data_IF_788020803614
#
_entry.id   IF_788020803614
#
_cell.length_a   1.000
_cell.length_b   1.000
_cell.length_c   1.000
_cell.angle_alpha   90.00
_cell.angle_beta   90.00
_cell.angle_gamma   90.00
#
_symmetry.space_group_name_H-M   'P 1'
#
loop_
_entity.id
_entity.type
_entity.pdbx_description
1 polymer ?
#
# COMPACT_ATOMS: atom_id res chain seq x y z
N UNK A 1 -34.99 -12.51 55.47
CA UNK A 1 -35.86 -13.22 56.04
C UNK A 1 -35.33 -14.64 55.08
N UNK A 2 -34.02 -15.34 55.64
CA UNK A 2 -33.59 -16.05 56.61
C UNK A 2 -33.84 -17.50 56.48
N UNK A 3 -32.93 -18.47 55.61
CA UNK A 3 -33.09 -19.85 56.17
C UNK A 3 -31.76 -20.21 55.30
N UNK A 4 -30.16 -20.70 55.86
CA UNK A 4 -30.15 -21.87 56.44
C UNK A 4 -29.69 -22.78 55.23
N UNK A 5 -28.30 -22.73 55.00
CA UNK A 5 -26.99 -23.67 55.32
C UNK A 5 -27.41 -25.11 55.76
N UNK A 6 -26.54 -25.67 54.88
CA UNK A 6 -26.03 -27.31 55.62
C UNK A 6 -25.01 -27.41 55.19
N UNK A 7 -23.29 -27.30 55.30
CA UNK A 7 -22.11 -27.63 55.76
C UNK A 7 -22.15 -29.03 55.83
N UNK A 8 -21.42 -30.11 55.65
CA UNK A 8 -20.07 -30.33 56.26
C UNK A 8 -19.77 -31.53 55.51
N UNK A 9 -18.00 -31.76 55.24
CA UNK A 9 -17.01 -32.66 55.40
C UNK A 9 -16.72 -33.75 55.06
N UNK A 10 -16.26 -34.96 54.54
CA UNK A 10 -14.79 -34.54 54.66
C UNK A 10 -14.21 -36.04 53.97
N UNK A 11 -13.64 -36.40 53.23
CA UNK A 11 -12.11 -36.03 52.53
C UNK A 11 -11.51 -37.29 52.12
N UNK A 12 -9.91 -36.79 51.84
CA UNK A 12 -8.57 -37.20 51.82
C UNK A 12 -9.15 -38.39 51.18
N UNK A 13 -8.25 -38.75 50.29
CA UNK A 13 -6.61 -38.64 49.94
C UNK A 13 -6.12 -39.51 48.96
N UNK A 14 -5.05 -40.04 48.01
CA UNK A 14 -3.92 -39.10 48.22
C UNK A 14 -3.28 -40.19 47.27
N UNK A 15 -1.99 -39.57 46.41
CA UNK A 15 -1.08 -40.07 45.71
C UNK A 15 -1.49 -39.85 44.24
N UNK A 16 -0.75 -38.31 43.42
CA UNK A 16 0.71 -38.14 43.41
C UNK A 16 1.14 -39.38 42.07
N UNK A 17 1.34 -38.76 41.14
CA UNK A 17 2.83 -38.47 40.31
C UNK A 17 3.15 -37.36 39.18
N UNK A 18 4.06 -36.67 39.88
CA UNK A 18 4.92 -35.58 39.32
C UNK A 18 5.41 -35.91 37.76
N UNK A 19 5.10 -35.46 37.12
CA UNK A 19 6.14 -35.76 36.03
C UNK A 19 6.30 -34.09 35.32
N UNK A 20 8.31 -34.11 35.08
CA UNK A 20 8.93 -32.79 35.31
C UNK A 20 9.03 -32.37 33.69
N UNK A 21 9.21 -31.12 33.69
CA UNK A 21 9.59 -30.60 32.37
C UNK A 21 11.02 -31.15 32.23
N UNK A 22 11.45 -30.63 30.97
CA UNK A 22 12.67 -30.77 30.27
C UNK A 22 12.69 -29.04 29.65
N UNK A 23 13.71 -28.46 30.18
CA UNK A 23 14.47 -27.30 30.24
C UNK A 23 15.41 -27.52 28.77
N UNK A 24 15.13 -25.98 28.01
CA UNK A 24 15.46 -25.40 26.88
C UNK A 24 16.97 -26.29 26.89
N UNK A 25 17.63 -26.20 25.64
CA UNK A 25 18.93 -26.30 24.78
C UNK A 25 18.99 -25.61 23.95
N UNK A 26 19.86 -23.91 23.87
CA UNK A 26 19.98 -23.93 22.46
C UNK A 26 20.85 -24.47 21.11
N UNK A 27 20.54 -24.43 20.19
CA UNK A 27 20.86 -24.59 18.68
C UNK A 27 21.35 -23.67 18.46
N UNK A 28 22.70 -23.22 18.51
CA UNK A 28 24.18 -22.72 17.73
C UNK A 28 24.26 -23.50 16.44
N UNK A 29 24.07 -23.03 15.24
CA UNK A 29 24.78 -23.24 13.66
C UNK A 29 25.24 -22.24 13.20
N UNK A 30 26.73 -22.38 12.98
CA UNK A 30 26.85 -21.14 12.36
C UNK A 30 26.52 -21.28 10.96
N UNK A 31 26.47 -19.87 10.43
CA UNK A 31 26.68 -19.51 9.16
C UNK A 31 26.84 -17.84 9.16
N UNK A 32 27.92 -17.18 9.24
CA UNK A 32 28.59 -16.07 8.61
C UNK A 32 29.67 -15.98 8.35
N UNK A 33 30.04 -16.14 6.54
CA UNK A 33 30.73 -15.10 5.60
C UNK A 33 29.84 -15.03 4.58
N UNK A 34 30.12 -14.11 3.97
CA UNK A 34 29.51 -13.81 2.55
C UNK A 34 27.93 -12.73 2.70
N UNK A 35 27.81 -11.64 3.17
CA UNK A 35 27.60 -10.42 2.17
C UNK A 35 28.65 -8.85 3.03
N UNK A 36 29.74 -8.91 2.99
CA UNK A 36 29.77 -7.40 3.34
C UNK A 36 31.07 -7.07 2.27
N UNK A 37 30.31 -7.05 1.00
CA UNK A 37 31.29 -5.93 -0.22
C UNK A 37 29.81 -5.49 -1.57
N UNK A 38 29.54 -4.20 -1.07
CA UNK A 38 28.90 -3.16 -1.38
C UNK A 38 28.38 -2.07 -0.83
N UNK A 39 29.70 -1.17 -0.11
CA UNK A 39 28.83 -0.23 0.45
C UNK A 39 30.71 0.66 0.81
N UNK A 40 31.31 0.74 -0.82
CA UNK A 40 32.41 1.69 -0.83
C UNK A 40 32.22 1.89 -2.57
N UNK A 41 31.41 2.90 -2.83
CA UNK A 41 31.81 3.80 -3.87
C UNK A 41 30.52 5.30 -3.85
N UNK A 42 30.71 6.27 -3.02
CA UNK A 42 30.65 7.25 -2.55
C UNK A 42 31.44 8.04 -3.47
N UNK A 43 30.89 8.91 -4.49
CA UNK A 43 31.92 10.26 -4.55
C UNK A 43 33.37 10.34 -5.71
N UNK A 44 32.48 10.44 -7.28
CA UNK A 44 33.00 11.22 -8.06
C UNK A 44 32.10 11.01 -9.27
N UNK A 45 31.84 12.04 -9.92
CA UNK A 45 31.93 14.01 -9.93
C UNK A 45 30.32 14.43 -9.64
N UNK A 46 30.61 15.49 -9.47
CA UNK A 46 29.69 16.57 -9.43
C UNK A 46 30.28 17.82 -8.98
N UNK A 47 30.69 18.74 -10.30
CA UNK A 47 31.37 20.11 -10.27
C UNK A 47 31.39 20.76 -11.31
N UNK A 48 30.70 21.90 -11.57
CA UNK A 48 30.87 22.70 -12.97
C UNK A 48 30.75 22.63 -13.95
N UNK A 49 30.75 23.11 -14.91
CA UNK A 49 29.60 24.92 -14.85
C UNK A 49 28.96 25.56 -16.07
N UNK A 50 27.92 26.29 -15.69
CA UNK A 50 27.22 26.84 -16.15
C UNK A 50 27.90 27.94 -17.63
N UNK A 51 27.21 28.29 -18.37
CA UNK A 51 26.58 29.59 -19.39
C UNK A 51 26.50 28.92 -20.76
N UNK A 52 25.33 29.42 -21.17
CA UNK A 52 24.99 30.98 -21.53
C UNK A 52 24.86 30.82 -23.03
N UNK A 53 23.92 31.42 -23.95
CA UNK A 53 24.22 32.30 -25.26
C UNK A 53 24.03 31.26 -26.49
N UNK A 54 22.93 30.94 -27.79
CA UNK A 54 22.59 31.82 -28.11
C UNK A 54 23.24 32.22 -29.36
N UNK A 55 22.05 31.70 -30.94
CA UNK A 55 22.20 32.59 -32.20
C UNK A 55 23.14 32.31 -33.15
N UNK A 56 22.94 32.58 -34.54
CA UNK A 56 23.69 32.55 -35.73
C UNK A 56 23.56 30.72 -36.29
N UNK A 57 23.00 30.66 -37.35
CA UNK A 57 22.38 31.30 -38.82
C UNK A 57 23.90 31.05 -39.48
N UNK A 58 23.73 30.29 -40.75
CA UNK A 58 24.85 30.46 -42.03
C UNK A 58 25.67 29.12 -42.41
N UNK A 59 26.12 28.82 -43.26
CA UNK A 59 26.02 29.48 -44.63
C UNK A 59 26.76 28.18 -45.30
N UNK A 60 26.29 27.84 -46.63
CA UNK A 60 27.19 27.08 -47.73
C UNK A 60 28.36 26.43 -48.03
N UNK A 61 28.34 25.19 -48.29
CA UNK A 61 29.07 24.75 -49.32
C UNK A 61 28.72 23.79 -50.24
N UNK A 62 29.76 23.75 -51.66
CA UNK A 62 29.09 23.41 -52.53
C UNK A 62 30.23 22.77 -53.60
N UNK A 63 29.57 21.47 -54.12
CA UNK A 63 30.14 21.33 -55.85
C UNK A 63 29.67 19.55 -56.16
N UNK A 64 29.28 19.96 -56.83
CA UNK A 64 29.12 18.25 -57.61
C UNK A 64 30.50 17.27 -58.60
N UNK A 65 30.56 17.26 -59.66
CA UNK A 65 29.64 16.98 -60.57
C UNK A 65 29.64 15.07 -61.20
N UNK A 66 28.50 15.63 -62.30
CA UNK A 66 28.82 14.60 -63.49
C UNK A 66 27.63 13.07 -62.94
N UNK A 67 27.17 12.87 -64.37
CA UNK A 67 26.32 13.36 -65.70
C UNK A 67 25.71 12.14 -66.11
N UNK A 68 24.71 12.24 -67.67
CA UNK A 68 24.91 10.98 -68.72
C UNK A 68 23.07 11.11 -68.09
N UNK A 69 21.84 11.22 -69.27
CA UNK A 69 21.48 10.82 -70.04
C UNK A 69 20.67 10.20 -70.70
N UNK A 70 18.91 10.23 -70.47
CA UNK A 70 18.30 10.42 -71.62
C UNK A 70 17.87 9.45 -72.13
N UNK A 71 16.93 8.65 -72.13
CA UNK A 71 15.91 8.73 -73.06
C UNK A 71 14.24 8.39 -72.84
N UNK A 72 12.84 8.93 -73.44
CA UNK A 72 11.83 8.48 -73.39
C UNK A 72 11.29 7.76 -74.26
N UNK A 73 10.21 6.43 -73.48
CA UNK A 73 9.47 6.40 -74.54
C UNK A 73 8.13 6.30 -73.91
N UNK A 74 6.79 6.90 -74.40
CA UNK A 74 5.51 7.12 -73.81
C UNK A 74 4.94 5.72 -74.67
N UNK A 75 3.94 5.02 -74.06
CA UNK A 75 2.66 4.44 -74.06
C UNK A 75 1.45 4.61 -72.98
N UNK A 76 0.43 5.04 -73.99
CA UNK A 76 -1.16 5.26 -73.57
C UNK A 76 -1.79 4.11 -73.06
N UNK A 77 -2.95 4.37 -71.98
CA UNK A 77 -4.34 3.95 -72.34
C UNK A 77 -4.77 3.99 -70.87
N UNK A 78 -6.01 5.08 -70.89
CA UNK A 78 -7.44 4.92 -70.75
C UNK A 78 -7.88 5.41 -68.83
N UNK A 79 -8.25 6.30 -69.32
CA UNK A 79 -9.24 6.94 -68.12
C UNK A 79 -10.29 5.65 -67.53
N UNK A 80 -10.52 5.88 -66.20
CA UNK A 80 -11.53 5.31 -65.39
C UNK A 80 -11.78 6.59 -64.06
N UNK A 81 -12.68 7.86 -64.19
CA UNK A 81 -12.83 8.42 -63.02
C UNK A 81 -14.08 7.38 -62.60
N UNK A 82 -13.83 6.74 -61.64
CA UNK A 82 -15.09 6.08 -60.62
C UNK A 82 -14.85 6.96 -59.21
N UNK A 83 -15.50 8.02 -59.38
CA UNK A 83 -16.59 8.55 -57.83
C UNK A 83 -17.13 7.31 -57.41
N UNK A 84 -16.53 7.08 -56.23
CA UNK A 84 -17.33 6.70 -55.31
C UNK A 84 -16.94 7.93 -54.01
N UNK A 85 -17.98 8.20 -53.85
CA UNK A 85 -18.07 8.98 -52.60
C UNK A 85 -18.52 7.78 -51.40
N UNK A 86 -17.34 7.37 -51.02
CA UNK A 86 -17.44 6.33 -49.86
C UNK A 86 -17.89 7.36 -48.67
N UNK A 87 -19.15 8.20 -47.92
CA UNK A 87 -19.35 8.45 -47.09
C UNK A 87 -18.54 7.35 -46.09
N UNK A 88 -16.85 7.55 -45.62
CA UNK A 88 -16.23 6.82 -44.62
C UNK A 88 -17.17 7.65 -43.19
N UNK A 89 -17.93 7.12 -42.79
CA UNK A 89 -18.15 7.19 -41.28
C UNK A 89 -16.91 6.93 -40.65
N UNK A 90 -16.22 7.69 -40.60
CA UNK A 90 -14.92 7.75 -39.21
C UNK A 90 -15.41 6.73 -38.19
N UNK A 91 -15.41 5.50 -38.43
CA UNK A 91 -15.86 4.73 -37.61
C UNK A 91 -14.26 4.86 -36.89
N UNK A 92 -13.44 5.90 -36.22
CA UNK A 92 -12.29 5.65 -35.22
C UNK A 92 -12.35 4.32 -34.64
N UNK A 93 -12.19 3.17 -35.29
CA UNK A 93 -12.18 1.93 -34.61
C UNK A 93 -10.83 2.45 -33.28
N UNK A 94 -11.39 2.74 -32.09
CA UNK A 94 -10.72 3.27 -30.81
C UNK A 94 -9.79 1.71 -30.41
N UNK A 95 -8.71 1.21 -30.68
CA UNK A 95 -7.65 0.54 -30.60
C UNK A 95 -7.33 0.11 -29.09
N UNK A 96 -8.29 -0.64 -28.31
CA UNK A 96 -7.77 -1.02 -27.07
C UNK A 96 -6.61 -1.49 -27.39
N UNK A 97 -5.42 -0.71 -25.92
CA UNK A 97 -4.25 -1.62 -26.01
C UNK A 97 -4.56 -2.79 -24.73
N UNK A 98 -3.32 -3.67 -24.93
CA UNK A 98 -3.02 -4.90 -24.42
C UNK A 98 -4.01 -5.33 -22.56
N UNK A 99 -3.27 -3.85 -22.34
CA UNK A 99 -3.26 -3.76 -20.57
C UNK A 99 -5.06 -3.37 -20.15
N UNK A 100 -5.65 -2.66 -21.07
CA UNK A 100 -6.93 -2.40 -21.01
C UNK A 100 -8.07 -3.63 -21.13
N UNK A 101 -7.34 -4.28 -22.44
CA UNK A 101 -8.00 -6.00 -22.14
C UNK A 101 -7.48 -6.40 -21.10
N UNK A 102 -6.25 -6.65 -20.67
CA UNK A 102 -5.94 -7.72 -19.73
C UNK A 102 -7.10 -6.97 -18.48
N UNK A 103 -7.20 -5.50 -17.96
CA UNK A 103 -7.80 -5.35 -17.04
C UNK A 103 -9.08 -5.38 -17.23
N UNK A 104 -9.89 -5.41 -18.17
CA UNK A 104 -11.06 -5.53 -18.71
C UNK A 104 -11.53 -7.27 -18.55
N UNK A 105 -10.77 -8.03 -18.58
CA UNK A 105 -11.09 -9.89 -18.60
C UNK A 105 -10.76 -10.13 -16.94
N UNK A 106 -9.70 -9.37 -16.14
CA UNK A 106 -9.69 -9.56 -14.73
C UNK A 106 -10.81 -8.87 -13.77
N UNK A 107 -11.47 -7.70 -14.55
CA UNK A 107 -12.75 -7.34 -13.77
C UNK A 107 -13.71 -8.15 -13.87
N UNK A 108 -14.08 -8.70 -15.31
CA UNK A 108 -14.96 -9.88 -15.34
C UNK A 108 -14.64 -11.01 -15.07
N UNK A 109 -13.45 -11.53 -14.49
CA UNK A 109 -13.37 -12.67 -13.62
C UNK A 109 -13.92 -12.46 -12.15
N UNK A 110 -14.13 -11.48 -11.72
CA UNK A 110 -14.70 -11.21 -10.21
C UNK A 110 -15.55 -11.82 -9.89
N UNK A 111 -16.28 -11.58 -10.46
CA UNK A 111 -18.15 -12.09 -10.37
C UNK A 111 -18.18 -13.70 -10.44
N UNK A 112 -16.82 -14.63 -10.96
CA UNK A 112 -16.80 -15.63 -11.41
C UNK A 112 -16.24 -16.61 -9.57
N UNK A 113 -14.72 -15.38 -8.65
CA UNK A 113 -14.31 -15.94 -8.03
C UNK A 113 -15.22 -16.33 -6.71
N UNK A 114 -16.66 -15.85 -6.58
CA UNK A 114 -17.22 -16.47 -5.21
C UNK A 114 -17.74 -18.24 -5.94
N UNK A 115 -17.27 -18.41 -7.30
CA UNK A 115 -17.98 -20.05 -7.63
C UNK A 115 -16.68 -21.03 -7.96
N UNK A 116 -15.35 -20.36 -8.41
CA UNK A 116 -14.05 -20.88 -9.22
C UNK A 116 -12.90 -20.37 -7.76
N UNK A 117 -13.43 -19.57 -6.88
CA UNK A 117 -11.78 -19.08 -6.20
C UNK A 117 -11.10 -17.85 -6.82
N UNK A 118 -10.33 -17.41 -5.92
CA UNK A 118 -8.88 -17.07 -6.70
C UNK A 118 -7.66 -18.04 -7.85
N UNK A 119 -8.12 -18.46 -8.66
CA UNK A 119 -7.86 -19.03 -9.99
C UNK A 119 -8.21 -19.04 -10.99
N UNK A 120 -7.14 -19.52 -12.28
CA UNK A 120 -6.92 -19.32 -13.82
C UNK A 120 -7.97 -19.39 -14.28
N UNK A 121 -9.12 -20.65 -13.62
CA UNK A 121 -10.96 -20.68 -13.93
C UNK A 121 -11.51 -19.94 -14.09
N UNK A 122 -11.72 -18.76 -12.96
CA UNK A 122 -11.91 -17.36 -12.61
C UNK A 122 -11.55 -16.60 -13.85
N UNK A 123 -10.47 -16.83 -14.09
CA UNK A 123 -9.94 -15.46 -14.99
C UNK A 123 -10.73 -16.18 -16.42
N UNK A 124 -10.60 -17.29 -16.76
CA UNK A 124 -10.80 -18.14 -17.89
C UNK A 124 -12.67 -17.81 -18.32
N UNK A 125 -12.98 -18.14 -17.24
CA UNK A 125 -14.60 -17.75 -17.46
C UNK A 125 -15.18 -16.40 -17.62
N UNK A 126 -14.08 -15.57 -16.81
CA UNK A 126 -14.35 -13.83 -17.22
C UNK A 126 -14.03 -13.85 -18.55
N UNK A 127 -12.96 -14.27 -19.52
CA UNK A 127 -12.71 -14.06 -20.49
C UNK A 127 -13.65 -14.28 -21.55
N UNK A 128 -14.42 -15.40 -21.24
CA UNK A 128 -15.83 -16.27 -22.34
C UNK A 128 -16.95 -15.48 -21.88
N UNK A 129 -16.63 -15.11 -21.02
CA UNK A 129 -18.36 -13.72 -20.91
C UNK A 129 -17.79 -12.48 -21.29
N UNK A 130 -16.73 -12.30 -22.03
CA UNK A 130 -16.46 -10.99 -22.71
C UNK A 130 -16.73 -11.60 -24.39
N UNK A 131 -16.91 -12.67 -24.54
CA UNK A 131 -17.33 -13.39 -25.91
C UNK A 131 -15.70 -13.65 -26.24
N UNK A 132 -14.22 -13.70 -25.86
CA UNK A 132 -12.98 -14.21 -25.74
C UNK A 132 -13.07 -16.30 -25.69
N UNK A 133 -11.87 -15.99 -26.13
CA UNK A 133 -11.46 -17.82 -26.36
C UNK A 133 -11.14 -18.15 -24.30
N UNK A 134 -11.27 -19.05 -23.96
CA UNK A 134 -10.62 -19.34 -22.61
C UNK A 134 -8.98 -19.16 -23.22
N UNK A 135 -8.48 -19.76 -23.87
CA UNK A 135 -7.16 -19.48 -24.48
C UNK A 135 -6.47 -18.40 -23.50
N UNK A 136 -7.18 -17.31 -24.29
CA UNK A 136 -6.87 -15.72 -23.36
C UNK A 136 -6.54 -15.66 -22.18
N UNK A 137 -6.75 -16.59 -21.18
CA UNK A 137 -6.70 -16.45 -19.76
C UNK A 137 -4.68 -17.06 -19.40
N UNK A 138 -3.89 -17.29 -21.08
CA UNK A 138 -2.98 -17.87 -21.21
C UNK A 138 -2.18 -16.61 -20.80
N UNK A 139 -2.42 -15.06 -21.29
CA UNK A 139 -2.18 -13.97 -20.65
C UNK A 139 -1.55 -13.34 -19.62
N UNK A 140 -1.67 -14.17 -18.30
CA UNK A 140 -1.59 -14.27 -17.06
C UNK A 140 -0.60 -14.95 -16.77
N UNK A 141 0.16 -14.50 -15.73
CA UNK A 141 1.37 -15.36 -15.37
C UNK A 141 0.82 -16.32 -14.25
N UNK A 142 -0.36 -15.99 -13.70
CA UNK A 142 -1.08 -16.93 -12.88
C UNK A 142 -2.05 -16.19 -11.41
N UNK A 143 -3.09 -17.04 -11.15
CA UNK A 143 -4.38 -16.65 -10.49
C UNK A 143 -3.72 -15.10 -9.34
N UNK A 144 -2.49 -15.19 -9.07
CA UNK A 144 -2.13 -13.85 -8.24
C UNK A 144 -2.33 -12.41 -8.62
N UNK A 145 -2.46 -12.44 -10.38
CA UNK A 145 -2.44 -11.20 -10.91
C UNK A 145 -4.11 -10.72 -10.68
N UNK A 146 -5.18 -11.54 -10.59
CA UNK A 146 -6.54 -11.27 -10.36
C UNK A 146 -6.70 -10.68 -9.06
N UNK A 147 -6.11 -11.26 -7.97
CA UNK A 147 -5.68 -10.51 -6.59
C UNK A 147 -5.56 -9.15 -6.13
N UNK A 148 -4.07 -9.01 -6.96
CA UNK A 148 -4.06 -7.89 -7.29
C UNK A 148 -4.16 -6.76 -7.84
N UNK A 149 -5.14 -6.96 -9.10
CA UNK A 149 -6.43 -6.10 -9.58
C UNK A 149 -7.39 -5.72 -8.85
N UNK A 150 -7.68 -6.89 -8.34
CA UNK A 150 -8.93 -6.79 -6.97
C UNK A 150 -8.38 -5.39 -5.65
N UNK A 151 -7.62 -5.67 -5.37
CA UNK A 151 -6.99 -4.68 -4.16
C UNK A 151 -6.27 -3.38 -4.70
N UNK A 152 -5.91 -3.46 -5.70
CA UNK A 152 -5.62 -2.01 -6.70
C UNK A 152 -7.35 -1.53 -7.41
N UNK A 153 -8.21 -1.91 -7.66
CA UNK A 153 -9.58 -1.31 -7.39
C UNK A 153 -9.99 -0.81 -6.42
N UNK A 154 -10.02 -1.67 -4.93
CA UNK A 154 -10.36 -1.41 -3.71
C UNK A 154 -9.73 -0.07 -3.70
N UNK A 155 -8.40 -0.40 -3.63
CA UNK A 155 -7.57 1.20 -3.33
C UNK A 155 -7.71 2.85 -4.11
N UNK A 156 -8.54 2.65 -5.75
CA UNK A 156 -8.30 3.40 -6.13
C UNK A 156 -9.89 3.94 -5.80
N UNK A 157 -10.94 2.83 -5.78
CA UNK A 157 -12.27 2.72 -5.00
C UNK A 157 -12.31 4.01 -3.50
N UNK A 158 -11.19 3.65 -2.60
CA UNK A 158 -11.03 4.28 -1.53
C UNK A 158 -10.50 5.57 -1.76
N UNK A 159 -9.63 5.73 -2.74
CA UNK A 159 -8.77 6.99 -2.87
C UNK A 159 -10.03 7.96 -3.69
N UNK A 160 -10.50 7.49 -4.37
CA UNK A 160 -12.15 8.23 -4.94
C UNK A 160 -12.71 8.36 -3.63
N UNK A 161 -13.39 8.05 -2.87
CA UNK A 161 -14.20 8.23 -1.32
C UNK A 161 -13.55 9.26 -0.79
N UNK A 162 -12.00 9.21 0.15
CA UNK A 162 -11.14 9.67 0.19
C UNK A 162 -11.38 11.12 -0.06
N UNK A 163 -10.89 11.19 -1.62
CA UNK A 163 -11.04 12.71 -2.23
C UNK A 163 -12.16 13.46 -2.01
N UNK A 164 -13.24 12.69 -2.47
CA UNK A 164 -14.86 13.38 -2.02
C UNK A 164 -15.01 13.91 -0.42
N UNK A 165 -14.66 13.40 0.17
CA UNK A 165 -14.50 13.45 1.75
C UNK A 165 -13.72 14.95 2.18
N UNK A 166 -12.82 14.65 1.42
CA UNK A 166 -12.00 15.49 1.80
C UNK A 166 -12.37 16.44 1.44
N UNK A 167 -12.40 17.02 -0.13
CA UNK A 167 -13.36 18.31 -0.80
C UNK A 167 -14.68 18.69 -0.24
N UNK A 168 -15.18 17.26 0.54
CA UNK A 168 -16.44 18.74 1.41
C UNK A 168 -16.44 19.16 2.36
N UNK A 169 -15.27 18.66 2.93
CA UNK A 169 -14.44 19.16 3.88
C UNK A 169 -13.92 20.51 3.73
N UNK A 170 -13.36 20.90 3.01
CA UNK A 170 -12.50 21.83 2.09
C UNK A 170 -13.37 22.71 1.56
N UNK A 171 -14.71 22.73 1.70
CA UNK A 171 -15.88 23.32 0.79
C UNK A 171 -16.61 24.10 2.29
N UNK A 172 -16.35 23.71 3.26
CA UNK A 172 -16.81 23.75 4.91
C UNK A 172 -18.14 22.82 4.66
N UNK A 173 -18.52 21.64 4.06
CA UNK A 173 -19.93 20.92 4.04
C UNK A 173 -20.02 19.94 5.18
N UNK A 174 -18.56 19.76 5.59
CA UNK A 174 -18.33 18.82 6.50
C UNK A 174 -17.39 19.35 7.89
N UNK A 175 -17.01 18.77 8.70
CA UNK A 175 -16.33 19.11 9.97
C UNK A 175 -15.02 18.22 9.48
N UNK A 176 -13.84 18.53 9.63
CA UNK A 176 -12.82 17.28 9.91
C UNK A 176 -13.15 16.58 11.39
N UNK A 177 -13.00 15.00 10.90
CA UNK A 177 -12.44 14.37 11.92
C UNK A 177 -11.38 14.52 12.37
N UNK A 178 -11.86 13.60 13.77
CA UNK A 178 -10.51 13.33 14.60
C UNK A 178 -10.18 12.49 13.72
N UNK A 179 -8.48 12.56 13.73
CA UNK A 179 -7.28 11.58 13.08
C UNK A 179 -7.44 9.94 13.62
N UNK A 180 -7.82 9.60 14.81
CA UNK A 180 -8.22 8.61 15.17
C UNK A 180 -9.58 7.87 14.40
N UNK A 181 -10.84 8.52 14.23
CA UNK A 181 -11.84 8.19 14.37
C UNK A 181 -11.95 8.33 12.63
N UNK A 182 -11.38 9.02 11.80
CA UNK A 182 -11.03 9.11 10.18
C UNK A 182 -10.49 7.67 9.92
N UNK A 183 -8.94 7.73 10.78
CA UNK A 183 -8.44 6.46 10.48
C UNK A 183 -9.06 4.70 10.64
N UNK A 184 -10.19 4.98 11.56
CA UNK A 184 -10.96 3.68 11.70
C UNK A 184 -12.11 3.30 11.03
N UNK A 185 -12.73 4.47 10.66
CA UNK A 185 -13.76 4.69 9.83
C UNK A 185 -12.83 4.47 8.44
N UNK A 186 -11.66 4.83 7.72
CA UNK A 186 -11.22 4.55 6.31
C UNK A 186 -10.91 3.29 6.66
N UNK A 187 -9.91 2.40 7.41
CA UNK A 187 -9.84 1.25 7.87
C UNK A 187 -11.22 0.06 7.44
N UNK A 188 -11.92 0.59 8.25
CA UNK A 188 -13.28 -0.43 8.56
C UNK A 188 -13.76 -0.30 7.00
N UNK A 189 -14.27 1.14 6.05
CA UNK A 189 -14.49 0.95 4.67
C UNK A 189 -13.75 0.22 3.77
N UNK A 190 -11.91 0.58 3.99
CA UNK A 190 -11.42 -0.70 2.90
C UNK A 190 -11.72 -2.03 2.81
N UNK A 191 -11.49 -2.43 4.21
CA UNK A 191 -12.03 -3.58 4.72
C UNK A 191 -13.56 -4.39 4.45
N UNK A 192 -14.45 -3.67 4.59
CA UNK A 192 -15.73 -3.99 4.01
C UNK A 192 -15.66 -4.26 2.17
N UNK A 193 -15.07 -4.08 1.49
CA UNK A 193 -14.83 -4.04 0.71
C UNK A 193 -14.15 -5.64 0.04
N UNK A 194 -14.05 -6.69 1.23
CA UNK A 194 -13.87 -7.84 1.45
C UNK A 194 -15.01 -8.47 1.39
N UNK A 195 -15.86 -7.93 1.98
CA UNK A 195 -17.51 -8.83 2.68
C UNK A 195 -17.64 -9.73 1.18
N UNK A 196 -17.89 -9.20 0.07
CA UNK A 196 -18.07 -10.08 -1.10
C UNK A 196 -17.34 -11.82 -1.05
N UNK A 197 -16.10 -11.16 -0.56
CA UNK A 197 -14.84 -12.48 -1.53
C UNK A 197 -14.49 -12.95 0.41
N UNK A 198 -14.93 -12.97 1.44
CA UNK A 198 -14.46 -13.21 2.46
C UNK A 198 -14.28 -14.68 3.10
N UNK A 199 -15.29 -15.50 2.58
CA UNK A 199 -14.88 -16.68 2.57
C UNK A 199 -13.80 -17.34 1.46
N UNK A 200 -13.50 -17.24 0.45
CA UNK A 200 -12.12 -17.29 -0.15
C UNK A 200 -11.20 -16.36 -0.44
N UNK A 201 -11.35 -14.72 0.76
CA UNK A 201 -10.20 -14.16 1.03
C UNK A 201 -8.65 -15.16 1.45
N UNK A 202 -8.88 -16.33 2.64
CA UNK A 202 -7.79 -16.75 2.61
C UNK A 202 -6.87 -17.67 1.78
N UNK A 203 -7.57 -18.05 0.87
CA UNK A 203 -7.01 -18.14 -0.57
C UNK A 203 -5.81 -17.09 -1.42
N UNK A 204 -6.44 -16.18 -1.37
CA UNK A 204 -6.09 -14.74 -1.67
C UNK A 204 -5.09 -14.03 -1.14
N UNK A 205 -5.13 -14.45 0.42
CA UNK A 205 -4.02 -14.05 0.96
C UNK A 205 -2.34 -14.89 1.01
N UNK A 206 -2.78 -16.27 0.50
CA UNK A 206 -1.78 -16.56 0.26
C UNK A 206 -1.12 -16.95 -1.01
N UNK A 207 -2.20 -16.50 -1.87
CA UNK A 207 -1.64 -16.16 -3.51
C UNK A 207 -0.57 -14.80 -3.04
N UNK A 208 -0.84 -13.93 -2.52
CA UNK A 208 -0.14 -12.48 -2.52
C UNK A 208 1.10 -12.92 -1.25
N UNK A 209 1.48 -13.67 -0.84
CA UNK A 209 2.39 -14.27 -0.02
C UNK A 209 3.32 -14.73 -0.89
N UNK A 210 3.52 -15.24 -2.21
CA UNK A 210 4.16 -15.71 -3.16
C UNK A 210 5.06 -15.12 -3.48
N UNK A 211 6.58 -15.06 -3.52
CA UNK A 211 7.88 -14.47 -3.95
C UNK A 211 7.18 -13.35 -4.93
N UNK A 212 6.52 -14.30 -6.52
CA UNK A 212 6.40 -12.99 -7.71
C UNK A 212 4.81 -12.25 -7.21
N UNK A 213 4.59 -12.35 -6.45
CA UNK A 213 3.22 -11.43 -6.10
C UNK A 213 3.33 -10.24 -5.22
N UNK A 214 4.77 -10.83 -4.32
CA UNK A 214 4.83 -10.16 -2.85
C UNK A 214 5.20 -8.26 -3.47
N UNK A 215 6.04 -8.79 -4.69
CA UNK A 215 6.55 -6.77 -4.36
C UNK A 215 5.28 -5.97 -5.01
N UNK A 216 4.61 -6.14 -5.68
CA UNK A 216 3.42 -5.70 -6.20
C UNK A 216 2.81 -5.37 -4.84
N UNK A 217 2.08 -6.68 -4.26
CA UNK A 217 1.52 -6.70 -2.97
C UNK A 217 2.04 -5.67 -2.28
N UNK A 218 3.28 -5.42 -1.62
CA UNK A 218 3.54 -4.78 -0.96
C UNK A 218 3.74 -3.05 -1.54
N UNK A 219 4.05 -3.00 -2.52
CA UNK A 219 3.65 -1.47 -3.08
C UNK A 219 1.88 -1.35 -3.26
N UNK A 220 1.67 -1.96 -3.36
CA UNK A 220 0.02 -1.55 -3.17
C UNK A 220 -0.56 -1.25 -1.65
N UNK A 221 -0.10 -1.84 -0.82
CA UNK A 221 -0.49 -1.88 0.98
C UNK A 221 0.49 -0.59 1.34
N UNK A 222 1.86 -0.34 0.73
CA UNK A 222 2.39 1.11 1.13
C UNK A 222 1.81 2.16 0.38
N UNK A 223 1.26 2.25 -0.79
CA UNK A 223 0.39 3.56 -1.26
C UNK A 223 -1.10 3.36 -0.39
N UNK A 224 -1.36 2.45 -0.29
CA UNK A 224 -2.75 2.26 0.23
C UNK A 224 -2.64 3.10 1.65
N UNK A 225 -1.64 2.63 2.43
CA UNK A 225 -1.17 3.27 4.06
C UNK A 225 -0.96 4.90 3.76
N UNK A 226 -0.21 5.19 2.69
CA UNK A 226 0.11 6.34 2.15
C UNK A 226 -0.90 7.09 2.26
N UNK A 227 -1.97 6.77 1.16
CA UNK A 227 -3.22 7.73 1.09
C UNK A 227 -4.11 7.93 2.04
N UNK A 228 -4.24 7.23 3.13
CA UNK A 228 -5.21 6.91 3.97
C UNK A 228 -4.50 7.85 5.08
N UNK A 229 -3.01 7.97 5.50
CA UNK A 229 -2.38 8.82 6.05
C UNK A 229 -2.32 10.51 5.32
N UNK A 230 -2.27 10.61 4.33
CA UNK A 230 -2.62 11.56 3.18
C UNK A 230 -3.70 12.64 3.54
N UNK A 231 -5.07 11.69 3.54
CA UNK A 231 -5.89 12.02 3.46
C UNK A 231 -6.63 12.28 4.97
N UNK A 232 -5.52 11.98 6.08
CA UNK A 232 -5.98 11.78 7.68
C UNK A 232 -5.39 13.04 7.81
N UNK A 233 -4.72 14.11 7.21
CA UNK A 233 -3.87 15.01 7.22
C UNK A 233 -2.68 15.27 7.60
N UNK A 234 -1.91 14.03 7.53
CA UNK A 234 -0.73 13.88 8.28
C UNK A 234 0.34 14.60 7.50
N UNK A 235 1.42 15.53 8.32
CA UNK A 235 2.48 16.39 7.04
C UNK A 235 4.07 16.27 7.93
N UNK A 236 3.48 14.76 8.63
CA UNK A 236 5.13 14.40 9.54
C UNK A 236 6.34 14.15 8.44
N UNK A 237 7.59 14.58 8.99
CA UNK A 237 8.57 14.18 8.11
C UNK A 237 9.39 13.35 9.06
N UNK A 238 11.02 12.55 8.85
CA UNK A 238 11.75 11.96 8.84
C UNK A 238 11.13 10.54 9.93
N UNK A 239 11.78 10.31 10.98
CA UNK A 239 11.06 9.19 11.70
C UNK A 239 9.95 9.43 11.98
N UNK A 240 8.53 10.16 12.34
CA UNK A 240 7.59 10.07 12.67
C UNK A 240 6.69 9.24 11.68
N UNK A 241 7.41 9.91 10.51
CA UNK A 241 6.65 9.21 8.81
C UNK A 241 6.97 7.47 8.85
N UNK A 242 8.07 6.94 9.33
CA UNK A 242 8.10 5.84 9.20
C UNK A 242 7.46 5.09 10.50
N UNK A 243 7.53 5.37 11.58
CA UNK A 243 6.71 4.80 12.71
C UNK A 243 5.32 5.00 12.11
N UNK A 244 4.67 6.19 11.81
CA UNK A 244 3.30 5.85 11.52
C UNK A 244 2.46 5.24 10.53
N UNK A 245 3.72 4.72 9.52
CA UNK A 245 3.40 3.82 8.73
C UNK A 245 3.47 2.21 9.29
N UNK A 246 4.48 1.88 9.71
CA UNK A 246 4.16 0.67 10.38
C UNK A 246 3.54 0.74 11.40
N UNK A 247 2.89 1.81 11.98
CA UNK A 247 1.92 1.16 12.99
C UNK A 247 0.48 0.74 12.45
N UNK A 248 0.22 1.74 11.22
CA UNK A 248 -0.89 1.54 10.31
C UNK A 248 -1.00 0.46 9.79
N UNK A 249 0.39 -0.32 8.98
CA UNK A 249 -0.03 -1.63 8.15
C UNK A 249 -0.12 -2.27 9.05
N UNK A 250 0.53 -2.57 10.51
CA UNK A 250 0.41 -3.58 11.60
C UNK A 250 -0.88 -3.69 12.20
N UNK A 251 -1.56 -2.48 11.96
CA UNK A 251 -3.19 -2.04 12.24
C UNK A 251 -4.13 -3.15 11.12
N UNK A 252 -3.71 -2.70 10.03
CA UNK A 252 -4.13 -3.01 8.93
C UNK A 252 -4.61 -4.14 8.39
N UNK A 253 -2.99 -5.13 8.79
CA UNK A 253 -2.71 -6.46 8.25
C UNK A 253 -3.56 -7.41 9.91
N UNK A 254 -3.74 -6.91 10.82
CA UNK A 254 -3.77 -7.91 11.96
C UNK A 254 -5.47 -7.66 11.65
N UNK A 255 -6.56 -6.46 11.60
CA UNK A 255 -7.53 -6.57 11.63
C UNK A 255 -7.75 -7.47 10.66
N UNK A 256 -6.92 -7.48 9.15
CA UNK A 256 -7.81 -8.37 8.39
C UNK A 256 -7.83 -9.74 8.60
N UNK A 257 -6.52 -10.14 9.49
CA UNK A 257 -6.80 -11.47 10.04
C UNK A 257 -7.59 -11.85 10.61
N UNK A 258 -8.00 -10.98 11.36
CA UNK A 258 -9.02 -10.98 12.66
C UNK A 258 -10.17 -11.16 11.95
N UNK A 259 -11.13 -10.25 10.95
CA UNK A 259 -12.09 -10.52 9.83
C UNK A 259 -12.31 -11.59 9.30
N UNK A 260 -11.22 -12.18 8.73
CA UNK A 260 -11.38 -13.47 7.96
C UNK A 260 -11.89 -14.79 9.67
N UNK A 261 -11.49 -14.66 10.66
CA UNK A 261 -11.83 -15.42 11.54
C UNK A 261 -13.17 -15.19 12.50
N UNK A 262 -13.72 -13.70 11.68
CA UNK A 262 -14.79 -13.34 12.23
C UNK A 262 -15.92 -13.73 12.08
N UNK A 263 -16.86 -14.35 13.12
CA UNK A 263 -18.26 -15.01 12.33
C UNK A 263 -19.77 -14.09 13.04
N UNK A 264 -19.48 -12.82 14.01
CA UNK A 264 -19.95 -12.01 14.43
C UNK A 264 -20.86 -11.07 13.57
N UNK A 265 -21.81 -10.98 13.82
CA UNK A 265 -22.79 -10.37 12.97
C UNK A 265 -22.55 -8.78 12.10
N UNK A 266 -22.15 -8.83 11.30
CA UNK A 266 -21.73 -7.55 10.57
C UNK A 266 -20.15 -7.09 10.91
N UNK A 267 -19.93 -8.35 11.47
CA UNK A 267 -18.03 -8.08 11.84
C UNK A 267 -17.98 -7.51 13.42
N UNK A 268 -18.79 -7.33 13.55
CA UNK A 268 -18.53 -6.42 15.41
C UNK A 268 -17.15 -7.02 15.81
N UNK A 269 -16.52 -7.95 16.08
CA UNK A 269 -15.60 -8.37 16.84
C UNK A 269 -14.21 -7.44 16.37
N UNK A 270 -14.00 -7.82 14.41
CA UNK A 270 -13.66 -7.07 13.83
C UNK A 270 -13.47 -5.46 14.10
N UNK A 271 -14.40 -4.71 14.04
CA UNK A 271 -14.45 -3.11 14.40
C UNK A 271 -14.28 -2.72 15.66
N UNK A 272 -14.46 -4.14 16.93
CA UNK A 272 -13.74 -4.14 18.26
C UNK A 272 -12.45 -4.13 18.10
N UNK A 273 -11.89 -4.91 17.65
CA UNK A 273 -10.30 -4.92 17.78
C UNK A 273 -9.60 -3.89 17.01
N UNK A 274 -10.00 -3.29 15.60
CA UNK A 274 -9.74 -2.15 15.17
C UNK A 274 -9.91 -0.47 16.20
N UNK A 275 -10.73 -0.56 16.46
CA UNK A 275 -10.83 0.70 17.62
C UNK A 275 -10.11 0.26 18.68
N UNK A 276 -9.56 -0.89 19.43
CA UNK A 276 -9.11 -1.37 20.23
C UNK A 276 -7.19 -0.79 19.50
N UNK A 277 -7.01 -1.28 19.04
CA UNK A 277 -5.71 -1.36 18.01
C UNK A 277 -5.06 0.38 18.14
N UNK A 278 -6.37 1.11 17.37
CA UNK A 278 -6.17 2.68 16.96
C UNK A 278 -6.04 3.34 18.25
N UNK A 279 -6.84 2.92 19.29
CA UNK A 279 -6.64 3.67 20.94
C UNK A 279 -5.22 3.52 21.73
N UNK A 280 -4.47 2.24 21.01
CA UNK A 280 -3.61 1.67 21.60
C UNK A 280 -2.49 2.64 20.95
N UNK A 281 -2.44 2.73 19.90
CA UNK A 281 -1.23 4.06 19.29
C UNK A 281 -1.29 5.19 19.68
N UNK A 282 -2.68 5.91 19.26
CA UNK A 282 -3.19 7.49 20.47
C UNK A 282 -2.59 7.32 21.37
N UNK A 283 -2.62 6.21 22.61
CA UNK A 283 -2.59 5.89 24.33
C UNK A 283 -0.29 5.65 23.90
N UNK A 284 -0.02 5.46 23.08
CA UNK A 284 1.27 5.12 22.94
C UNK A 284 2.17 6.70 22.53
N UNK A 285 1.44 7.21 21.25
CA UNK A 285 2.18 8.52 21.35
C UNK A 285 1.94 9.85 22.36
N UNK A 286 0.45 9.67 22.87
CA UNK A 286 0.36 10.50 24.16
C UNK A 286 1.75 10.34 25.17
N UNK A 287 1.96 8.84 25.63
CA UNK A 287 2.54 8.60 26.80
C UNK A 287 4.22 8.89 25.95
N UNK A 288 5.08 9.17 24.73
CA UNK A 288 6.17 9.37 24.55
C UNK A 288 6.20 10.58 24.57
N UNK A 289 4.82 11.38 24.32
CA UNK A 289 4.93 13.19 24.59
C UNK A 289 5.08 13.11 25.15
N UNK A 290 4.40 12.80 26.85
CA UNK A 290 4.11 12.87 28.18
C UNK A 290 5.81 12.77 29.07
N UNK A 291 6.66 11.41 28.16
CA UNK A 291 7.66 11.06 28.95
C UNK A 291 8.73 12.27 28.65
N UNK A 292 8.16 12.87 27.31
CA UNK A 292 9.63 13.89 26.63
C UNK A 292 9.73 15.21 26.88
N UNK A 293 8.20 15.95 27.40
CA UNK A 293 8.06 16.98 27.66
C UNK A 293 8.33 17.09 29.84
N UNK A 294 8.13 15.78 30.30
CA UNK A 294 8.28 15.43 31.46
C UNK A 294 10.29 15.67 31.63
N UNK A 295 10.88 15.07 31.17
CA UNK A 295 12.37 14.92 30.92
C UNK A 295 13.02 16.36 30.61
N UNK A 296 12.68 17.05 29.83
CA UNK A 296 12.70 18.56 28.98
C UNK A 296 12.76 19.21 30.41
N UNK A 297 11.27 19.36 31.47
CA UNK A 297 10.98 19.98 32.85
C UNK A 297 11.90 19.64 33.40
N UNK A 298 12.02 18.22 34.12
CA UNK A 298 13.02 17.85 34.97
C UNK A 298 14.56 18.55 34.63
N UNK A 299 14.93 18.57 33.59
CA UNK A 299 16.33 19.44 33.19
C UNK A 299 16.40 20.52 33.24
N UNK A 300 15.31 21.34 33.09
CA UNK A 300 15.31 22.73 33.18
C UNK A 300 15.09 23.05 34.58
N UNK A 301 14.30 22.24 35.52
CA UNK A 301 14.24 22.46 36.85
C UNK A 301 15.96 22.66 37.24
N UNK A 302 16.34 21.42 37.09
CA UNK A 302 18.06 21.13 37.71
C UNK A 302 18.71 21.67 37.39
N UNK A 303 18.27 22.72 36.23
CA UNK A 303 19.49 23.61 35.50
C UNK A 303 19.25 25.11 36.50
N UNK A 304 17.70 24.89 36.65
CA UNK A 304 17.16 26.38 37.36
C UNK A 304 17.90 26.07 38.54
N UNK A 305 17.76 25.05 39.30
CA UNK A 305 18.33 24.96 40.58
C UNK A 305 20.07 25.10 40.88
N UNK A 306 20.93 24.65 40.07
CA UNK A 306 22.00 24.86 39.67
C UNK A 306 22.35 26.23 39.57
N UNK A 307 21.73 26.69 38.65
CA UNK A 307 21.84 28.30 38.34
C UNK A 307 21.75 28.95 40.25
N UNK A 308 20.88 28.99 40.31
CA UNK A 308 20.27 29.78 41.68
C UNK A 308 21.57 29.60 43.09
N UNK A 309 21.74 28.08 43.11
CA UNK A 309 22.56 27.43 43.86
C UNK A 309 23.89 28.30 43.85
N UNK A 310 24.25 28.09 42.23
CA UNK A 310 25.54 28.82 41.61
C UNK A 310 25.74 30.54 42.42
N UNK A 311 24.41 31.28 42.30
CA UNK A 311 24.11 32.76 42.09
C UNK A 311 24.40 32.72 43.93
N UNK A 312 23.67 32.11 44.84
CA UNK A 312 23.80 31.85 46.07
C UNK A 312 24.97 31.66 46.76
N UNK A 313 25.96 30.72 46.08
CA UNK A 313 27.37 31.14 46.71
C UNK A 313 28.28 31.65 46.35
N UNK A 314 28.06 32.79 45.55
CA UNK A 314 28.82 34.06 45.07
C UNK A 314 30.25 33.57 44.47
N UNK A 315 29.76 32.74 43.62
CA UNK A 315 31.14 32.09 42.75
C UNK A 315 31.56 33.28 41.72
N UNK A 316 30.74 34.35 41.53
CA UNK A 316 30.90 35.07 40.51
C UNK A 316 31.22 36.87 40.95
N UNK A 317 31.98 36.84 42.43
CA UNK A 317 32.73 37.51 42.38
C UNK A 317 33.61 37.46 42.42
N UNK A 318 34.44 38.31 40.78
CA UNK A 318 35.92 38.37 40.42
C UNK A 318 36.07 39.71 41.05
N UNK A 319 37.07 40.34 41.55
CA UNK A 319 37.85 40.96 41.72
C UNK A 319 38.38 41.30 40.05
#
# INVERSE_FOLDING_TARGET
>A
MAAMVRAVRAGRGAARTLRLLPTVLPLRCEQRLAFHRAAVRLQDESKHENTASAAASGLHQHQGPQGVLTEEVSEQSTEQSHSFQEQSEEQEEEYETEEQLQARILTAALQFVPVHGWSMEAISAGAESLGLSSASSGMFSGAGELVLHFIADCNSQLSHLLAEEHKHVQLGQAEPKKTSDFLRETVETRLRMYTPYIESWPQAMSLLLLPQNMPEGLKLLSSLVDDMWYYAGDRSTDMNWYTKRAALTGIYNTTELVMVQDSSPDFQETWDFLHNRIQDVVNMANTAKQVQTTGEAVVQGLVGAAVTLKNLTGINQRR
#
